data_IF_764318101443
#
_entry.id   IF_764318101443
#
_cell.length_a   1.000
_cell.length_b   1.000
_cell.length_c   1.000
_cell.angle_alpha   90.00
_cell.angle_beta   90.00
_cell.angle_gamma   90.00
#
_symmetry.space_group_name_H-M   'P 1'
#
loop_
_entity.id
_entity.type
_entity.pdbx_description
1 polymer ?
#
# COMPACT_ATOMS: atom_id res chain seq x y z
N UNK A 1 -16.26 6.11 22.02
CA UNK A 1 -15.23 6.40 22.33
C UNK A 1 -15.07 6.89 20.95
N UNK A 2 -15.17 8.03 20.54
CA UNK A 2 -15.14 8.73 19.13
C UNK A 2 -13.81 8.27 18.39
N UNK A 3 -14.38 7.26 17.38
CA UNK A 3 -13.18 6.70 16.32
C UNK A 3 -12.93 7.71 15.76
N UNK A 4 -11.74 8.39 16.08
CA UNK A 4 -10.89 9.92 15.49
C UNK A 4 -10.30 9.53 14.07
N UNK A 5 -10.24 8.91 13.46
CA UNK A 5 -10.09 8.85 11.66
C UNK A 5 -11.24 8.59 11.34
N UNK A 6 -12.68 8.11 11.94
CA UNK A 6 -14.02 8.58 11.57
C UNK A 6 -14.34 9.78 10.95
N UNK A 7 -13.91 10.83 12.06
CA UNK A 7 -13.87 12.26 12.07
C UNK A 7 -13.14 12.50 10.85
N UNK A 8 -11.83 12.72 10.66
CA UNK A 8 -11.41 12.74 9.68
C UNK A 8 -11.84 12.50 8.68
N UNK A 9 -12.00 11.29 7.98
CA UNK A 9 -12.57 10.92 6.65
C UNK A 9 -13.67 11.47 6.58
N UNK A 10 -14.51 11.73 7.45
CA UNK A 10 -16.08 12.57 7.03
C UNK A 10 -15.48 14.13 6.79
N UNK A 11 -14.72 14.91 7.67
CA UNK A 11 -14.13 15.68 7.63
C UNK A 11 -13.59 16.44 6.03
N UNK A 12 -13.12 15.55 5.64
CA UNK A 12 -12.50 15.54 4.28
C UNK A 12 -13.41 15.11 3.29
N UNK A 13 -14.31 14.80 3.52
CA UNK A 13 -15.50 14.17 2.47
C UNK A 13 -16.05 15.74 2.14
N UNK A 14 -16.51 16.39 3.57
CA UNK A 14 -17.09 17.71 3.43
C UNK A 14 -16.20 18.71 2.90
N UNK A 15 -15.40 18.91 2.93
CA UNK A 15 -13.82 19.69 2.77
C UNK A 15 -13.58 19.30 1.11
N UNK A 16 -13.75 18.27 0.50
CA UNK A 16 -13.27 17.98 -0.87
C UNK A 16 -11.84 17.33 -0.96
N UNK A 17 -11.54 17.47 0.36
CA UNK A 17 -10.18 17.25 0.63
C UNK A 17 -9.55 15.66 0.27
N UNK A 18 -8.23 15.56 0.47
CA UNK A 18 -7.41 13.99 0.15
C UNK A 18 -6.88 13.93 0.84
N UNK A 19 -7.19 12.12 1.62
CA UNK A 19 -6.14 12.11 2.98
C UNK A 19 -4.84 11.82 2.37
N UNK A 20 -4.27 11.36 3.61
CA UNK A 20 -2.13 11.02 3.45
C UNK A 20 -1.74 10.09 4.78
N UNK A 21 -1.42 9.22 4.35
CA UNK A 21 -1.10 7.97 5.58
C UNK A 21 0.30 8.14 5.45
N UNK A 22 0.95 8.43 6.74
CA UNK A 22 2.51 8.08 6.80
C UNK A 22 3.01 6.24 7.15
N UNK A 23 3.47 5.65 6.38
CA UNK A 23 3.43 4.39 6.66
C UNK A 23 5.26 3.84 7.05
N UNK A 24 5.84 5.16 7.22
CA UNK A 24 7.16 4.26 7.88
C UNK A 24 7.69 5.78 8.62
N UNK A 25 9.27 5.66 9.05
CA UNK A 25 10.48 6.56 9.07
C UNK A 25 11.88 6.00 9.15
N UNK A 26 12.29 6.66 10.24
CA UNK A 26 13.68 6.52 10.69
C UNK A 26 14.07 4.67 11.96
N UNK A 27 13.20 4.89 12.44
CA UNK A 27 12.91 4.11 13.34
C UNK A 27 11.55 2.83 13.24
N UNK A 28 11.56 1.87 14.35
CA UNK A 28 10.84 0.89 13.73
C UNK A 28 9.17 1.43 14.65
N UNK A 29 9.32 2.23 15.56
CA UNK A 29 7.76 2.94 15.58
C UNK A 29 7.21 3.68 14.83
N UNK A 30 8.02 4.25 13.77
CA UNK A 30 7.01 4.98 13.13
C UNK A 30 6.90 4.67 12.17
N UNK A 31 6.63 3.10 11.97
CA UNK A 31 6.30 2.27 10.88
C UNK A 31 4.48 1.67 11.71
N UNK A 32 3.25 2.33 11.24
CA UNK A 32 1.77 2.28 11.19
C UNK A 32 2.05 0.08 11.35
N UNK A 33 0.93 -0.27 12.09
CA UNK A 33 0.72 -1.77 11.93
C UNK A 33 -0.14 -1.83 11.03
N UNK A 34 0.09 -3.19 10.51
CA UNK A 34 -0.44 -3.72 9.05
C UNK A 34 -1.95 -3.34 9.41
N UNK A 35 -2.38 -3.48 10.39
CA UNK A 35 -4.10 -3.08 10.83
C UNK A 35 -4.68 -1.88 10.30
N UNK A 36 -3.77 -0.52 11.35
CA UNK A 36 -3.74 0.72 11.02
C UNK A 36 -3.93 1.23 9.91
N UNK A 37 -2.85 0.60 8.75
CA UNK A 37 -3.14 0.99 7.60
C UNK A 37 -4.11 0.39 6.62
N UNK A 38 -4.62 -1.00 7.15
CA UNK A 38 -5.57 -1.85 6.31
C UNK A 38 -6.93 -0.50 6.51
N UNK A 39 -7.41 -0.69 7.82
CA UNK A 39 -8.05 0.29 8.39
C UNK A 39 -8.52 1.65 7.76
N UNK A 40 -7.18 2.32 7.75
CA UNK A 40 -7.23 3.68 7.10
C UNK A 40 -7.55 3.43 5.48
N UNK A 41 -6.94 2.65 4.99
CA UNK A 41 -7.37 2.02 3.59
C UNK A 41 -8.67 1.71 3.42
N UNK A 42 -9.69 1.02 4.27
CA UNK A 42 -10.97 0.52 4.05
C UNK A 42 -12.03 1.75 4.11
N UNK A 43 -11.66 2.94 5.29
CA UNK A 43 -12.44 3.85 5.30
C UNK A 43 -12.48 4.76 4.37
N UNK A 44 -10.94 5.01 3.26
CA UNK A 44 -10.65 6.01 2.59
C UNK A 44 -11.76 5.58 1.33
N UNK A 45 -11.48 4.18 1.04
CA UNK A 45 -12.62 2.79 -0.20
C UNK A 45 -13.58 3.40 -0.32
N UNK A 46 -14.43 3.21 1.29
CA UNK A 46 -15.79 3.11 1.51
C UNK A 46 -16.23 4.89 1.61
N UNK A 47 -15.63 5.27 1.99
CA UNK A 47 -16.22 6.91 1.62
C UNK A 47 -15.54 7.24 0.76
N UNK A 48 -15.18 7.12 -0.88
CA UNK A 48 -14.32 7.28 -1.71
C UNK A 48 -13.67 8.23 -2.13
N UNK A 49 -12.76 8.14 -0.84
CA UNK A 49 -12.20 9.60 -0.57
C UNK A 49 -10.44 8.73 -1.13
N UNK A 50 -10.10 10.03 -2.49
CA UNK A 50 -8.63 9.71 -2.92
C UNK A 50 -7.34 9.80 -1.24
N UNK A 51 -6.16 9.06 -1.59
CA UNK A 51 -5.47 9.10 -0.19
C UNK A 51 -3.96 8.81 -1.39
N UNK A 52 -2.86 9.04 -0.68
CA UNK A 52 -1.78 8.91 -1.30
C UNK A 52 -1.32 8.58 0.24
N UNK A 53 0.32 6.98 -0.02
CA UNK A 53 1.11 6.75 1.20
C UNK A 53 1.99 7.52 0.94
N UNK A 54 3.17 7.73 2.35
CA UNK A 54 3.98 8.16 2.45
C UNK A 54 5.13 7.75 3.20
N UNK A 55 6.47 7.54 3.01
CA UNK A 55 7.37 7.04 4.09
C UNK A 55 7.62 5.54 3.75
N UNK A 56 8.74 4.77 4.04
CA UNK A 56 9.17 3.59 3.56
C UNK A 56 8.40 2.49 2.73
N UNK A 57 8.09 3.13 1.58
CA UNK A 57 8.01 2.64 0.65
C UNK A 57 8.32 2.88 -0.20
N UNK A 58 9.73 2.12 -0.31
CA UNK A 58 10.89 1.85 -1.39
C UNK A 58 10.77 0.62 -2.43
N UNK A 59 10.30 -0.38 -1.90
CA UNK A 59 10.15 -1.87 -2.20
C UNK A 59 8.93 -2.01 -2.75
N UNK A 60 8.76 -2.68 -3.54
CA UNK A 60 7.10 -3.67 -4.32
C UNK A 60 6.93 -4.50 -3.81
N UNK A 61 7.66 -5.48 -2.56
CA UNK A 61 6.87 -5.88 -1.78
C UNK A 61 7.13 -6.01 -0.52
N UNK A 62 6.99 -6.25 0.99
CA UNK A 62 6.87 -6.36 2.14
C UNK A 62 8.48 -6.80 2.42
N UNK A 63 8.84 -5.75 2.86
CA UNK A 63 10.48 -6.59 3.34
C UNK A 63 11.54 -6.34 4.64
N UNK A 64 12.60 -7.00 5.19
CA UNK A 64 12.90 -6.85 6.49
C UNK A 64 14.15 -6.37 5.60
N UNK A 65 14.28 -4.70 5.87
CA UNK A 65 15.81 -4.49 5.15
C UNK A 65 16.14 -3.37 6.39
N UNK A 66 17.36 -2.40 6.08
CA UNK A 66 17.74 -0.96 6.93
C UNK A 66 16.67 -0.36 6.47
N UNK A 67 16.79 0.84 7.97
CA UNK A 67 15.45 1.81 7.69
C UNK A 67 15.94 3.34 6.77
N UNK A 68 17.85 3.02 7.07
CA UNK A 68 17.82 4.30 6.52
C UNK A 68 19.28 3.55 6.18
N UNK A 69 20.12 4.54 5.17
CA UNK A 69 21.47 4.28 4.33
C UNK A 69 22.82 3.91 5.13
N UNK A 70 22.58 4.33 6.42
CA UNK A 70 23.47 4.75 6.71
C UNK A 70 23.98 3.40 7.93
N UNK A 71 25.20 3.46 7.84
CA UNK A 71 26.15 2.55 8.65
C UNK A 71 25.62 1.74 9.89
N UNK A 72 25.34 0.67 9.37
CA UNK A 72 24.29 -0.31 11.04
C UNK A 72 23.32 0.32 11.31
N UNK A 73 22.47 1.12 10.18
CA UNK A 73 21.26 1.79 10.27
C UNK A 73 20.18 0.42 11.07
N UNK A 74 19.07 0.68 12.03
CA UNK A 74 17.90 -0.20 12.50
C UNK A 74 17.73 -0.90 11.27
N UNK A 75 17.39 -2.34 11.53
CA UNK A 75 16.98 -3.09 10.25
C UNK A 75 15.43 -3.51 10.78
N UNK A 76 14.38 -3.09 10.12
CA UNK A 76 13.45 -3.29 10.62
C UNK A 76 11.97 -3.89 9.09
N UNK A 77 10.70 -4.12 9.69
CA UNK A 77 9.85 -4.37 8.46
C UNK A 77 9.03 -3.24 7.95
N UNK A 78 9.63 -3.18 6.09
CA UNK A 78 9.06 -2.34 5.22
C UNK A 78 7.96 -2.54 4.59
N UNK A 79 6.73 -1.31 4.08
CA UNK A 79 6.30 -1.81 3.83
C UNK A 79 5.75 -2.46 1.93
N UNK A 80 5.35 -2.81 1.53
CA UNK A 80 5.79 -2.71 -0.43
C UNK A 80 4.60 -1.94 -0.74
N UNK A 81 4.69 -1.12 -1.90
CA UNK A 81 4.22 -0.29 -2.02
C UNK A 81 2.84 -1.62 -3.30
N UNK A 82 3.39 -2.10 -3.94
CA UNK A 82 2.37 -2.88 -5.19
C UNK A 82 1.56 -3.76 -3.47
N UNK A 83 2.24 -4.27 -2.54
CA UNK A 83 0.83 -4.79 -1.76
C UNK A 83 -0.04 -3.93 -1.21
N UNK A 84 0.50 -2.53 -1.01
CA UNK A 84 -0.93 -1.87 -0.75
C UNK A 84 -1.41 -0.99 -1.81
N UNK A 85 -0.94 -0.92 -2.98
CA UNK A 85 -2.16 -0.15 -3.85
C UNK A 85 -3.24 -1.40 -4.68
N UNK A 86 -2.32 -2.95 -4.45
CA UNK A 86 -2.90 -4.30 -4.53
C UNK A 86 -4.30 -4.37 -3.46
N UNK A 87 -4.00 -4.20 -2.29
CA UNK A 87 -4.63 -4.39 -1.14
C UNK A 87 -5.91 -2.95 -1.28
N UNK A 88 -5.92 -1.99 -1.73
CA UNK A 88 -6.49 -1.05 -1.95
C UNK A 88 -7.48 -1.82 -2.95
N UNK A 89 -7.41 -2.12 -3.76
CA UNK A 89 -7.79 -2.66 -4.92
C UNK A 89 -8.67 -4.04 -4.16
N UNK A 90 -8.21 -5.00 -3.76
CA UNK A 90 -8.97 -6.04 -2.87
C UNK A 90 -10.17 -5.52 -1.94
N UNK A 91 -9.41 -4.71 -1.43
CA UNK A 91 -10.77 -3.29 -0.56
C UNK A 91 -12.22 -3.05 -1.17
N UNK A 92 -11.63 -2.34 -2.91
CA UNK A 92 -12.45 -1.94 -3.51
C UNK A 92 -13.73 -3.29 -4.38
N UNK A 93 -12.98 -4.49 -4.24
CA UNK A 93 -13.78 -5.08 -4.46
C UNK A 93 -14.43 -6.32 -3.28
N UNK A 94 -14.66 -5.39 -2.20
CA UNK A 94 -15.04 -5.87 -1.15
C UNK A 94 -14.76 -7.33 -0.09
N UNK A 95 -13.32 -7.47 -0.86
CA UNK A 95 -12.76 -8.54 0.44
C UNK A 95 -12.53 -7.93 1.20
N UNK A 96 -12.76 -9.41 2.21
CA UNK A 96 -12.43 -9.05 3.92
C UNK A 96 -11.41 -8.66 4.08
N UNK A 97 -10.99 -8.51 5.54
CA UNK A 97 -10.18 -8.42 6.41
C UNK A 97 -9.10 -9.17 6.46
N UNK A 98 -8.54 -10.34 6.13
CA UNK A 98 -7.93 -11.95 6.65
C UNK A 98 -6.96 -11.59 4.71
N UNK A 99 -8.13 -11.85 3.47
CA UNK A 99 -7.13 -11.77 2.68
C UNK A 99 -6.34 -10.44 2.14
N UNK A 100 -7.21 -8.94 2.60
CA UNK A 100 -5.97 -7.65 2.61
C UNK A 100 -5.01 -7.81 3.57
N UNK A 101 -5.41 -8.90 4.67
CA UNK A 101 -4.09 -8.62 5.56
C UNK A 101 -3.17 -9.85 5.08
N UNK A 102 -3.20 -10.62 4.83
CA UNK A 102 -2.18 -11.72 3.63
C UNK A 102 -1.89 -10.88 2.68
N UNK A 103 -2.52 -10.23 1.84
CA UNK A 103 -1.75 -9.55 1.12
C UNK A 103 -0.79 -8.04 1.07
N UNK A 104 -0.96 -7.88 2.55
CA UNK A 104 0.09 -6.40 3.11
C UNK A 104 0.94 -7.16 3.56
N UNK A 105 1.00 -8.50 3.72
CA UNK A 105 2.25 -8.95 4.26
C UNK A 105 2.97 -10.25 3.95
N UNK A 106 2.41 -10.01 2.22
CA UNK A 106 3.26 -10.85 1.45
C UNK A 106 4.45 -10.48 1.07
N UNK A 107 5.39 -11.34 1.08
CA UNK A 107 6.74 -11.19 0.61
C UNK A 107 7.63 -11.92 -0.47
N UNK A 108 6.96 -12.51 -0.98
CA UNK A 108 7.29 -13.52 -2.06
C UNK A 108 6.58 -13.57 -3.25
N UNK A 109 7.32 -12.79 -4.13
CA UNK A 109 7.12 -12.12 -5.31
C UNK A 109 6.15 -13.30 -6.37
N UNK A 110 6.96 -14.78 -6.25
CA UNK A 110 6.75 -15.80 -6.69
C UNK A 110 4.59 -15.95 -6.79
N UNK A 111 4.19 -15.53 -5.92
CA UNK A 111 3.09 -15.65 -5.22
C UNK A 111 2.33 -14.54 -6.37
N UNK A 112 2.63 -14.02 -7.22
CA UNK A 112 2.28 -12.48 -7.95
C UNK A 112 2.63 -13.10 -9.39
N UNK A 113 1.66 -13.10 -10.69
CA UNK A 113 1.55 -13.12 -11.81
C UNK A 113 0.81 -11.86 -12.11
N UNK A 114 1.73 -11.31 -13.23
CA UNK A 114 1.42 -10.36 -13.99
C UNK A 114 1.53 -10.31 -15.09
N UNK A 115 -0.06 -10.16 -15.90
CA UNK A 115 -0.51 -10.16 -17.19
C UNK A 115 -0.64 -8.66 -17.72
N UNK A 116 -1.13 -8.96 -18.97
CA UNK A 116 -1.66 -7.51 -19.78
C UNK A 116 -3.02 -7.28 -19.10
N UNK A 117 -4.04 -7.75 -18.44
CA UNK A 117 -5.53 -7.92 -18.32
C UNK A 117 -5.62 -7.98 -16.99
N UNK A 118 -4.79 -8.51 -15.70
CA UNK A 118 -4.98 -8.59 -14.72
C UNK A 118 -3.77 -8.78 -13.71
N UNK A 119 -3.82 -8.70 -12.64
CA UNK A 119 -2.44 -9.20 -11.68
C UNK A 119 -3.55 -10.57 -10.51
N UNK A 120 -2.71 -11.46 -10.93
CA UNK A 120 -3.29 -12.82 -9.82
C UNK A 120 -2.21 -12.78 -8.38
N UNK A 121 -3.02 -12.96 -7.43
CA UNK A 121 -2.56 -13.49 -6.18
C UNK A 121 -3.19 -14.39 -5.54
N UNK A 122 -2.32 -15.72 -5.46
CA UNK A 122 -2.80 -16.75 -4.81
C UNK A 122 -4.12 -17.14 -5.53
N UNK A 123 -5.30 -16.61 -4.83
CA UNK A 123 -6.76 -17.38 -5.84
C UNK A 123 -8.00 -16.20 -5.82
N UNK A 124 -6.99 -14.77 -5.74
CA UNK A 124 -7.52 -13.55 -6.33
C UNK A 124 -6.90 -13.29 -7.97
N UNK A 125 -7.90 -12.54 -8.33
CA UNK A 125 -6.87 -11.85 -9.58
C UNK A 125 -8.05 -10.07 -9.47
N UNK A 126 -7.16 -9.20 -9.51
CA UNK A 126 -7.36 -8.03 -10.10
C UNK A 126 -6.89 -6.89 -11.47
N UNK A 127 -8.47 -7.48 -11.94
CA UNK A 127 -8.03 -6.36 -13.21
C UNK A 127 -7.79 -5.72 -13.64
N UNK A 128 -7.47 -4.88 -14.49
CA UNK A 128 -6.78 -3.39 -15.11
C UNK A 128 -8.20 -2.08 -14.67
N UNK A 129 -9.07 -2.93 -15.14
CA UNK A 129 -10.03 -2.24 -14.92
C UNK A 129 -10.11 -1.51 -13.38
N UNK A 130 -10.17 -2.28 -12.43
CA UNK A 130 -9.79 -2.22 -10.88
C UNK A 130 -8.91 -1.46 -10.68
N UNK A 131 -7.62 -1.35 -11.19
CA UNK A 131 -6.32 -1.17 -10.94
C UNK A 131 -7.02 0.30 -11.24
N UNK A 132 -7.28 0.55 -12.64
CA UNK A 132 -7.58 2.04 -13.00
C UNK A 132 -8.31 2.79 -12.10
N UNK A 133 -9.32 1.97 -11.52
CA UNK A 133 -10.77 3.31 -10.70
C UNK A 133 -10.14 3.51 -9.50
N UNK A 134 -9.67 2.08 -9.03
CA UNK A 134 -9.18 1.93 -7.61
C UNK A 134 -7.60 3.31 -7.70
N UNK A 135 -6.84 3.66 -8.55
CA UNK A 135 -5.84 4.36 -8.59
C UNK A 135 -6.38 5.94 -9.37
N UNK A 136 -7.85 5.60 -9.68
CA UNK A 136 -8.47 7.27 -10.25
C UNK A 136 -8.86 7.29 -8.81
N UNK A 137 -9.80 6.54 -8.07
CA UNK A 137 -10.48 7.24 -6.64
C UNK A 137 -9.87 7.08 -5.46
N UNK A 138 -9.42 6.39 -5.26
CA UNK A 138 -8.64 6.13 -3.65
C UNK A 138 -7.08 6.04 -3.73
N UNK A 139 -6.30 4.85 -3.76
CA UNK A 139 -4.62 4.86 -3.88
C UNK A 139 -4.20 5.67 -4.95
N UNK A 140 -4.09 6.80 -4.97
CA UNK A 140 -3.39 7.76 -6.01
C UNK A 140 -1.78 7.49 -6.22
N UNK A 141 -1.32 7.63 -5.25
CA UNK A 141 -0.10 7.96 -5.19
C UNK A 141 0.95 7.35 -3.98
N UNK A 142 2.33 6.97 -4.11
CA UNK A 142 2.95 6.85 -2.87
C UNK A 142 4.37 7.54 -3.07
N UNK A 143 5.04 8.07 -1.72
CA UNK A 143 6.74 8.92 -1.97
C UNK A 143 7.56 7.67 -1.49
N UNK A 144 8.43 7.80 -2.15
CA UNK A 144 10.15 7.05 -1.99
C UNK A 144 10.70 7.85 -2.05
N UNK A 145 12.16 8.27 -1.13
CA UNK A 145 13.11 9.02 -0.96
C UNK A 145 14.27 8.42 -2.18
N UNK A 146 13.98 7.32 -2.86
CA UNK A 146 14.55 6.90 -3.81
C UNK A 146 14.20 6.87 -5.40
N UNK A 147 14.43 7.00 -6.23
CA UNK A 147 13.76 6.32 -7.66
C UNK A 147 14.43 5.23 -8.21
N UNK A 148 15.38 4.85 -7.77
CA UNK A 148 16.22 3.63 -8.15
C UNK A 148 16.21 2.23 -7.69
N UNK A 149 15.71 1.92 -6.45
CA UNK A 149 15.33 1.43 -5.51
C UNK A 149 13.92 0.18 -5.78
N UNK A 150 12.93 1.44 -6.45
CA UNK A 150 11.63 0.65 -6.50
C UNK A 150 11.77 0.48 -7.78
N UNK A 151 12.23 1.15 -8.61
CA UNK A 151 12.42 0.65 -10.54
C UNK A 151 13.64 -0.53 -10.85
N UNK A 152 14.59 -0.62 -9.92
CA UNK A 152 15.13 -2.27 -9.52
C UNK A 152 14.43 -3.49 -9.33
N UNK A 153 14.07 -3.02 -7.92
CA UNK A 153 13.32 -4.19 -7.64
C UNK A 153 11.97 -4.36 -8.53
N UNK A 154 11.32 -3.35 -8.95
CA UNK A 154 10.29 -3.91 -9.90
C UNK A 154 10.66 -4.78 -11.31
N UNK A 155 12.14 -4.59 -11.55
CA UNK A 155 13.06 -5.35 -13.16
C UNK A 155 12.96 -6.90 -12.43
N UNK A 156 13.41 -6.75 -10.90
CA UNK A 156 13.77 -7.92 -10.26
C UNK A 156 12.55 -8.51 -10.33
N UNK A 157 11.31 -8.17 -10.56
CA UNK A 157 9.87 -9.01 -9.95
C UNK A 157 9.55 -9.21 -11.38
N UNK A 158 10.37 -8.98 -12.62
CA UNK A 158 10.04 -8.57 -13.83
C UNK A 158 8.12 -8.23 -14.34
N UNK A 159 8.27 -6.90 -13.58
CA UNK A 159 6.56 -6.32 -13.65
C UNK A 159 7.48 -5.44 -14.54
N UNK A 160 8.35 -4.78 -14.45
CA UNK A 160 9.30 -4.03 -15.83
C UNK A 160 10.46 -4.19 -16.52
N UNK A 161 10.67 -4.05 -17.86
CA UNK A 161 12.24 -4.15 -18.58
C UNK A 161 13.01 -2.99 -17.94
#
# INVERSE_FOLDING_TARGET
MNDILTDFITALAITKQRAKIRTGGLTQDAFPSTDAIIRFMRMCVAANIPFKATAGLHHPLRCVKPLTYEENAPVGTMNGFLNLFLSACLLRQNLNTPAVHRLMSETDGENFEFNEDEVRWANQSISVNTIELTRRKNAISFGSCSFIEPIEDLQQLAVIS
#
